data_IF_050229062671
#
_entry.id   IF_050229062671
#
_cell.length_a   1.000
_cell.length_b   1.000
_cell.length_c   1.000
_cell.angle_alpha   90.00
_cell.angle_beta   90.00
_cell.angle_gamma   90.00
#
_symmetry.space_group_name_H-M   'P 1'
#
loop_
_entity.id
_entity.type
_entity.pdbx_description
1 polymer ?
#
# COMPACT_ATOMS: atom_id res chain seq x y z
N UNK A 1 -5.61 -17.41 -1.32
CA UNK A 1 -6.42 -16.86 -0.11
C UNK A 1 -6.26 -15.36 -0.12
N UNK A 2 -7.62 -14.93 0.47
CA UNK A 2 -7.72 -13.60 1.11
C UNK A 2 -8.26 -13.68 2.59
N UNK A 3 -7.85 -12.97 3.13
CA UNK A 3 -7.89 -12.82 4.84
C UNK A 3 -8.50 -11.75 5.25
N UNK A 4 -9.41 -11.86 5.74
CA UNK A 4 -10.36 -10.86 6.37
C UNK A 4 -10.43 -10.57 7.62
N UNK A 5 -9.49 -9.88 8.43
CA UNK A 5 -9.22 -9.80 9.52
C UNK A 5 -10.21 -8.91 10.33
N UNK A 6 -10.54 -9.49 11.66
CA UNK A 6 -11.22 -8.95 12.99
C UNK A 6 -10.52 -7.92 13.16
N UNK A 7 -10.43 -6.63 13.99
CA UNK A 7 -9.22 -5.67 14.55
C UNK A 7 -9.30 -6.36 15.71
N UNK A 8 -8.31 -5.95 16.37
CA UNK A 8 -7.90 -6.36 18.08
C UNK A 8 -8.78 -5.06 18.75
N UNK A 9 -9.12 -5.53 19.63
CA UNK A 9 -9.70 -4.62 20.92
C UNK A 9 -9.69 -3.40 21.24
N UNK A 10 -8.40 -2.87 20.80
CA UNK A 10 -8.08 -1.23 20.99
C UNK A 10 -7.49 -0.47 19.56
N UNK A 11 -7.63 -1.53 18.12
CA UNK A 11 -7.08 -1.43 17.51
C UNK A 11 -8.49 -0.45 16.39
N UNK A 12 -7.96 0.85 15.85
CA UNK A 12 -8.88 1.60 15.18
C UNK A 12 -8.59 1.31 13.77
N UNK A 13 -9.38 1.74 13.14
CA UNK A 13 -9.14 2.52 11.54
C UNK A 13 -8.33 3.30 10.88
N UNK A 14 -7.63 2.99 10.40
CA UNK A 14 -7.04 4.61 9.62
C UNK A 14 -8.28 5.44 9.18
N UNK A 15 -7.65 6.72 9.00
CA UNK A 15 -8.30 8.00 8.96
C UNK A 15 -9.37 7.54 7.16
N UNK A 16 -8.60 6.64 6.31
CA UNK A 16 -9.42 6.64 5.10
C UNK A 16 -10.26 5.00 5.15
N UNK A 17 -10.49 4.32 5.98
CA UNK A 17 -11.27 3.05 6.15
C UNK A 17 -12.43 3.35 7.63
N UNK A 18 -11.99 5.03 8.06
CA UNK A 18 -12.41 5.37 9.45
C UNK A 18 -14.38 5.57 8.92
N UNK A 19 -14.83 5.16 8.35
CA UNK A 19 -16.23 5.30 7.55
C UNK A 19 -17.29 4.55 8.26
N UNK A 20 -18.29 5.29 8.72
CA UNK A 20 -19.97 4.36 9.01
C UNK A 20 -19.78 3.10 8.39
N UNK A 21 -20.39 2.15 9.11
CA UNK A 21 -20.14 0.84 8.82
C UNK A 21 -18.93 0.06 8.11
N UNK A 22 -17.86 0.24 8.73
CA UNK A 22 -16.94 0.11 8.18
C UNK A 22 -15.93 -0.62 9.18
N UNK A 23 -16.36 -1.90 9.70
CA UNK A 23 -15.56 -2.20 10.91
C UNK A 23 -14.17 -3.10 10.88
N UNK A 24 -14.34 -3.87 9.82
CA UNK A 24 -13.66 -5.07 10.02
C UNK A 24 -13.00 -5.48 8.49
N UNK A 25 -11.89 -6.42 7.96
CA UNK A 25 -11.73 -6.55 6.89
C UNK A 25 -12.45 -7.05 5.93
N UNK A 26 -13.40 -7.01 6.20
CA UNK A 26 -15.00 -8.00 5.00
C UNK A 26 -15.35 -6.91 4.85
N UNK A 27 -15.64 -5.99 5.79
CA UNK A 27 -16.09 -4.65 5.50
C UNK A 27 -15.58 -3.47 4.55
N UNK A 28 -14.11 -3.66 4.88
CA UNK A 28 -13.06 -3.16 4.01
C UNK A 28 -13.27 -3.70 2.81
N UNK A 29 -12.78 -4.75 2.55
CA UNK A 29 -13.13 -5.75 1.09
C UNK A 29 -13.88 -5.53 0.33
N UNK A 30 -15.30 -5.54 0.70
CA UNK A 30 -16.75 -5.25 0.06
C UNK A 30 -16.78 -3.70 -0.59
N UNK A 31 -16.22 -3.15 0.67
CA UNK A 31 -15.99 -1.47 0.36
C UNK A 31 -15.03 -1.21 -0.78
N UNK A 32 -13.94 -2.01 -0.74
CA UNK A 32 -12.94 -1.79 -2.31
C UNK A 32 -13.44 -2.14 -3.30
N UNK A 33 -14.25 -3.01 -3.01
CA UNK A 33 -14.31 -4.05 -4.51
C UNK A 33 -15.74 -3.31 -5.13
N UNK A 34 -16.60 -2.54 -4.27
CA UNK A 34 -17.65 -1.88 -5.01
C UNK A 34 -17.07 -0.10 -5.57
N UNK A 35 -15.92 0.21 -4.97
CA UNK A 35 -15.55 1.12 -5.77
C UNK A 35 -14.62 1.26 -6.82
N UNK A 36 -14.19 -0.45 -6.47
CA UNK A 36 -12.93 -0.97 -7.94
C UNK A 36 -13.96 -1.28 -9.49
N UNK A 37 -15.54 -1.27 -8.74
CA UNK A 37 -16.11 -1.88 -9.83
C UNK A 37 -16.25 -3.62 -10.31
N UNK A 38 -15.89 -4.25 -8.73
CA UNK A 38 -15.14 -5.98 -8.86
C UNK A 38 -16.23 -6.41 -8.39
N UNK A 39 -17.36 -7.05 -9.12
CA UNK A 39 -18.17 -8.32 -8.34
C UNK A 39 -17.60 -9.21 -7.58
N UNK A 40 -17.75 -9.20 -6.33
CA UNK A 40 -17.02 -10.38 -5.77
C UNK A 40 -17.76 -11.53 -5.57
N UNK A 41 -16.77 -12.67 -6.37
CA UNK A 41 -17.90 -14.72 -5.64
C UNK A 41 -17.38 -15.17 -4.67
N UNK A 42 -18.34 -14.56 -3.92
CA UNK A 42 -18.53 -14.81 -2.48
C UNK A 42 -18.88 -16.23 -2.12
N UNK A 43 -19.17 -16.91 -3.34
CA UNK A 43 -19.59 -18.51 -2.94
C UNK A 43 -18.52 -19.25 -3.49
N UNK A 44 -17.41 -19.58 -2.63
CA UNK A 44 -16.06 -20.26 -2.82
C UNK A 44 -16.42 -20.79 -1.33
N UNK A 45 -14.76 -21.70 -1.35
CA UNK A 45 -14.51 -21.99 0.07
C UNK A 45 -14.39 -20.62 1.04
N UNK A 46 -14.88 -20.94 2.21
CA UNK A 46 -14.89 -20.31 3.02
C UNK A 46 -14.41 -21.02 4.60
N UNK A 47 -13.69 -19.80 5.11
CA UNK A 47 -13.60 -20.33 6.65
C UNK A 47 -13.07 -19.44 7.73
N UNK A 48 -13.39 -19.43 8.56
CA UNK A 48 -14.21 -18.79 10.01
C UNK A 48 -12.12 -19.13 10.60
N UNK A 49 -11.44 -17.83 10.74
CA UNK A 49 -10.40 -18.02 11.76
C UNK A 49 -10.40 -17.95 12.98
N UNK A 50 -9.62 -18.52 13.75
CA UNK A 50 -9.57 -18.89 15.50
C UNK A 50 -9.94 -17.78 15.94
N UNK A 51 -9.68 -16.08 15.61
CA UNK A 51 -10.58 -15.04 16.33
C UNK A 51 -11.70 -14.30 15.44
N UNK A 52 -11.76 -15.35 14.57
CA UNK A 52 -13.65 -15.40 14.12
C UNK A 52 -13.42 -14.33 12.74
N UNK A 53 -12.21 -14.02 12.18
CA UNK A 53 -12.38 -13.50 10.49
C UNK A 53 -12.22 -14.25 9.40
N UNK A 54 -12.27 -14.48 8.58
CA UNK A 54 -13.05 -14.97 7.25
C UNK A 54 -11.63 -15.08 6.23
N UNK A 55 -11.34 -16.18 5.92
CA UNK A 55 -10.35 -16.72 4.75
C UNK A 55 -11.39 -17.08 3.68
N UNK A 56 -11.19 -16.25 2.36
CA UNK A 56 -11.51 -16.30 1.00
C UNK A 56 -10.70 -17.52 0.40
N UNK A 57 -10.86 -18.74 -0.13
CA UNK A 57 -10.16 -19.35 -0.81
C UNK A 57 -10.61 -19.26 -2.50
N UNK A 58 -9.39 -18.99 -3.52
CA UNK A 58 -9.73 -18.78 -4.71
C UNK A 58 -8.40 -19.83 -5.57
N UNK A 59 -9.10 -20.76 -6.44
CA UNK A 59 -8.25 -21.59 -7.69
C UNK A 59 -7.53 -20.28 -8.47
N UNK A 60 -6.18 -19.58 -8.34
CA UNK A 60 -5.40 -19.48 -9.05
C UNK A 60 -5.45 -19.46 -10.57
N UNK A 61 -5.83 -18.23 -11.84
CA UNK A 61 -5.55 -19.14 -13.48
C UNK A 61 -4.63 -19.39 -13.31
N UNK A 62 -4.09 -20.01 -14.38
CA UNK A 62 -3.46 -21.09 -15.15
C UNK A 62 -1.93 -20.25 -15.29
N UNK A 63 -0.77 -20.36 -15.29
CA UNK A 63 0.12 -19.68 -14.80
C UNK A 63 0.44 -18.13 -14.44
N UNK A 64 -0.30 -18.02 -13.67
CA UNK A 64 -0.78 -16.76 -12.99
C UNK A 64 0.03 -16.91 -11.40
N UNK A 65 0.68 -16.00 -10.74
CA UNK A 65 1.77 -15.63 -9.97
C UNK A 65 1.67 -14.73 -9.34
N UNK A 66 1.08 -14.86 -7.69
CA UNK A 66 0.62 -13.45 -7.01
C UNK A 66 1.58 -13.97 -5.96
N UNK A 67 2.55 -12.48 -5.56
CA UNK A 67 2.66 -12.39 -4.06
C UNK A 67 2.24 -12.90 -2.93
N UNK A 68 1.98 -13.29 -2.00
CA UNK A 68 1.83 -13.06 -0.71
C UNK A 68 1.86 -10.91 0.06
N UNK A 69 1.00 -10.72 0.20
CA UNK A 69 0.57 -9.15 0.83
C UNK A 69 0.39 -9.02 2.45
N UNK A 70 0.71 -8.39 3.03
CA UNK A 70 0.24 -8.03 4.24
C UNK A 70 -0.20 -5.95 4.27
N UNK A 71 -1.57 -5.94 4.31
CA UNK A 71 -1.92 -4.97 4.72
C UNK A 71 -2.12 -4.25 3.54
N UNK A 72 -1.52 -4.32 2.18
CA UNK A 72 -1.65 -3.64 0.78
C UNK A 72 -2.85 -3.57 0.25
N UNK A 73 -4.26 -4.21 0.22
CA UNK A 73 -4.80 -3.86 -0.19
C UNK A 73 -5.95 -3.31 0.84
N UNK A 74 -5.64 -3.13 1.57
CA UNK A 74 -6.88 -2.45 3.00
C UNK A 74 -6.27 -2.92 4.05
N UNK A 75 -7.11 -2.38 5.08
CA UNK A 75 -7.13 -2.42 6.58
C UNK A 75 -7.75 -3.73 6.78
N UNK A 76 -6.44 -4.28 7.46
CA UNK A 76 -7.36 -5.62 8.14
C UNK A 76 -7.36 -6.59 6.63
N UNK A 77 -6.77 -6.55 5.51
CA UNK A 77 -6.48 -7.25 4.45
C UNK A 77 -5.20 -7.78 4.13
N UNK A 78 -5.44 -9.44 4.07
CA UNK A 78 -3.89 -10.16 3.62
C UNK A 78 -4.16 -10.46 3.10
N UNK A 79 -3.20 -11.48 1.83
CA UNK A 79 -3.87 -12.52 1.15
C UNK A 79 -1.85 -12.96 0.90
N UNK A 80 -2.36 -14.74 0.77
CA UNK A 80 -1.62 -15.51 0.69
C UNK A 80 -1.85 -16.13 -0.38
N UNK A 81 -0.61 -16.49 -1.07
CA UNK A 81 -0.19 -17.06 -2.72
C UNK A 81 0.83 -17.82 -2.80
N UNK A 82 1.47 -17.41 -3.80
CA UNK A 82 2.94 -18.28 -4.15
C UNK A 82 3.86 -17.96 -3.17
N UNK A 83 4.59 -19.17 -2.52
CA UNK A 83 5.33 -18.79 -1.19
C UNK A 83 5.20 -18.54 -0.11
N UNK A 84 3.50 -18.25 0.23
CA UNK A 84 2.64 -18.23 1.59
C UNK A 84 2.39 -19.71 1.71
N UNK A 85 1.86 -19.41 3.12
CA UNK A 85 1.24 -20.59 3.71
C UNK A 85 -0.05 -20.07 4.59
N UNK A 86 -1.04 -20.45 4.67
CA UNK A 86 -2.01 -20.58 5.78
C UNK A 86 -2.20 -21.60 6.61
N UNK A 87 -2.56 -21.44 7.93
CA UNK A 87 -3.74 -22.45 9.13
C UNK A 87 -4.67 -23.41 8.06
N UNK A 88 -4.40 -24.53 7.88
CA UNK A 88 -5.77 -25.07 7.74
C UNK A 88 -7.03 -25.08 7.87
N UNK A 89 -8.02 -25.21 7.69
CA UNK A 89 -9.60 -26.05 8.49
C UNK A 89 -9.53 -27.18 9.32
N UNK A 90 -10.00 -27.17 10.26
CA UNK A 90 -9.98 -28.31 11.09
C UNK A 90 -8.45 -27.69 12.61
N UNK A 91 -8.09 -26.74 11.95
CA UNK A 91 -6.59 -26.96 13.44
C UNK A 91 -6.84 -25.74 14.41
N UNK A 92 -6.38 -26.12 15.33
CA UNK A 92 -6.95 -25.07 16.42
C UNK A 92 -5.47 -24.91 17.12
N UNK A 93 -5.42 -23.68 17.38
CA UNK A 93 -4.38 -23.11 17.98
C UNK A 93 -4.14 -22.11 18.60
N UNK A 94 -3.75 -22.52 19.97
CA UNK A 94 -3.14 -21.86 21.28
C UNK A 94 -1.78 -21.11 20.97
N UNK A 95 -2.18 -19.19 21.47
CA UNK A 95 -1.61 -18.28 21.82
C UNK A 95 -1.91 -17.74 22.90
N UNK A 96 -0.81 -16.70 23.55
CA UNK A 96 -0.91 -16.26 24.69
C UNK A 96 -1.89 -15.12 24.52
N UNK A 97 -2.95 -14.64 23.34
CA UNK A 97 -3.90 -14.10 23.19
C UNK A 97 -5.41 -15.10 23.66
N UNK A 98 -4.92 -16.59 23.40
CA UNK A 98 -6.45 -17.65 23.84
C UNK A 98 -6.17 -18.39 22.39
N UNK A 99 -6.97 -19.48 23.01
CA UNK A 99 -7.71 -20.90 21.94
C UNK A 99 -8.25 -20.43 20.88
N UNK A 100 -8.47 -21.10 19.81
CA UNK A 100 -9.70 -21.08 18.83
C UNK A 100 -9.46 -21.76 17.53
N UNK A 101 -10.57 -22.21 17.03
CA UNK A 101 -10.35 -23.00 15.69
C UNK A 101 -10.64 -22.26 14.40
N UNK A 102 -10.05 -23.00 13.48
CA UNK A 102 -10.45 -22.78 11.91
C UNK A 102 -10.80 -23.67 10.97
N UNK A 103 -12.54 -23.26 11.19
CA UNK A 103 -13.50 -23.78 10.69
C UNK A 103 -14.26 -23.40 9.31
N UNK A 104 -14.53 -24.30 8.80
CA UNK A 104 -14.75 -24.40 7.37
C UNK A 104 -16.26 -23.72 7.89
N UNK A 105 -16.67 -22.41 7.13
CA UNK A 105 -17.85 -21.64 7.40
C UNK A 105 -18.54 -22.27 6.09
N UNK A 106 -18.41 -22.16 4.85
CA UNK A 106 -18.77 -22.50 3.65
C UNK A 106 -17.99 -23.60 2.98
N UNK A 107 -18.64 -24.55 2.72
CA UNK A 107 -17.88 -25.38 2.08
C UNK A 107 -18.88 -25.39 0.98
N UNK A 108 -17.20 -25.08 0.25
CA UNK A 108 -17.51 -25.59 -1.55
C UNK A 108 -16.19 -25.93 -2.19
N UNK A 109 -16.04 -26.05 -3.21
CA UNK A 109 -15.12 -26.14 -4.16
C UNK A 109 -14.04 -24.94 -4.10
N UNK A 110 -12.87 -24.22 -3.91
CA UNK A 110 -12.49 -22.79 -4.18
C UNK A 110 -12.39 -22.44 -5.35
N UNK A 111 -13.59 -21.35 -5.77
CA UNK A 111 -14.12 -20.91 -6.88
C UNK A 111 -12.78 -20.48 -8.10
N UNK A 112 -12.48 -20.60 -9.14
CA UNK A 112 -11.90 -19.64 -10.08
C UNK A 112 -11.46 -18.49 -9.31
N UNK A 113 -10.38 -17.54 -9.23
CA UNK A 113 -10.52 -16.12 -8.77
C UNK A 113 -10.73 -15.37 -10.14
N UNK A 114 -11.58 -14.67 -9.77
CA UNK A 114 -12.24 -14.12 -10.89
C UNK A 114 -11.43 -12.80 -11.81
N UNK A 115 -11.40 -12.77 -13.16
CA UNK A 115 -10.34 -11.46 -13.68
C UNK A 115 -10.54 -10.21 -13.25
N UNK A 116 -11.71 -9.54 -12.82
CA UNK A 116 -11.90 -8.60 -11.94
C UNK A 116 -10.62 -8.38 -10.60
N UNK A 117 -10.89 -9.16 -9.99
CA UNK A 117 -10.42 -9.65 -8.71
C UNK A 117 -8.69 -9.22 -9.10
N UNK A 118 -8.32 -10.69 -9.19
CA UNK A 118 -7.06 -11.08 -10.07
C UNK A 118 -6.15 -10.04 -10.13
N UNK A 119 -7.05 -8.78 -11.26
CA UNK A 119 -6.11 -7.29 -11.49
C UNK A 119 -5.75 -6.62 -10.19
N UNK A 120 -6.88 -6.79 -9.28
CA UNK A 120 -6.89 -6.01 -8.03
C UNK A 120 -6.06 -6.37 -7.08
N UNK A 121 -5.84 -8.07 -6.85
CA UNK A 121 -4.95 -8.23 -5.97
C UNK A 121 -3.36 -8.27 -6.91
N UNK A 122 -3.14 -8.16 -8.05
CA UNK A 122 -1.79 -7.30 -8.46
C UNK A 122 -1.39 -6.51 -7.85
N UNK A 123 -0.36 -6.88 -7.52
CA UNK A 123 0.33 -5.34 -7.32
C UNK A 123 0.30 -4.44 -8.13
N UNK A 124 0.05 -2.87 -7.46
CA UNK A 124 -0.20 -1.97 -8.94
C UNK A 124 1.44 -2.25 -9.47
N UNK A 125 1.47 -1.92 -11.29
CA UNK A 125 2.47 -2.54 -11.52
C UNK A 125 3.48 -1.22 -11.48
N UNK A 126 4.62 -1.52 -10.81
CA UNK A 126 5.98 -0.74 -10.56
C UNK A 126 6.00 0.07 -11.92
N UNK A 127 5.36 1.31 -12.18
CA UNK A 127 5.21 1.81 -13.63
C UNK A 127 6.65 2.28 -13.59
N UNK A 128 7.08 1.55 -14.92
CA UNK A 128 8.35 1.54 -15.11
C UNK A 128 8.79 3.30 -16.34
N UNK A 129 9.35 3.72 -15.16
CA UNK A 129 9.91 4.95 -14.93
C UNK A 129 9.14 5.70 -16.27
N UNK A 130 8.54 6.83 -15.87
CA UNK A 130 9.10 7.71 -16.58
C UNK A 130 9.17 9.06 -15.28
N UNK A 131 10.37 9.78 -15.26
CA UNK A 131 10.47 11.25 -14.50
C UNK A 131 8.89 11.48 -15.11
N UNK A 132 7.91 12.16 -14.25
CA UNK A 132 7.29 13.19 -14.28
C UNK A 132 8.30 14.16 -15.47
N UNK A 133 8.42 14.91 -16.11
CA UNK A 133 8.78 16.05 -16.44
C UNK A 133 9.04 17.30 -15.59
N UNK A 134 9.28 16.92 -14.71
CA UNK A 134 10.02 18.23 -13.52
C UNK A 134 10.58 19.33 -14.63
N UNK A 135 9.99 19.90 -14.49
CA UNK A 135 10.72 20.91 -15.24
C UNK A 135 11.89 21.80 -14.85
N UNK A 136 13.38 21.62 -14.71
CA UNK A 136 14.66 21.36 -14.31
C UNK A 136 15.29 22.54 -14.97
N UNK A 137 14.99 24.30 -14.76
CA UNK A 137 15.53 25.38 -16.04
C UNK A 137 17.06 24.57 -16.19
N UNK A 138 17.27 24.69 -17.28
CA UNK A 138 18.36 24.42 -18.34
C UNK A 138 19.55 25.39 -17.97
N UNK A 139 20.07 25.23 -16.92
CA UNK A 139 20.84 25.87 -16.47
C UNK A 139 22.60 25.58 -15.67
N UNK A 140 23.55 25.60 -15.62
CA UNK A 140 24.86 25.21 -14.83
C UNK A 140 24.23 23.86 -14.07
N UNK A 141 23.13 24.40 -13.16
CA UNK A 141 22.58 23.47 -12.22
C UNK A 141 21.73 21.85 -12.29
N UNK A 142 21.37 21.99 -13.40
CA UNK A 142 20.34 21.02 -14.23
C UNK A 142 21.34 19.70 -13.61
N UNK A 143 22.05 19.22 -13.75
CA UNK A 143 22.90 18.09 -13.47
C UNK A 143 23.00 17.86 -12.14
N UNK A 144 23.29 18.99 -11.26
CA UNK A 144 23.41 18.74 -10.03
C UNK A 144 21.90 18.23 -9.58
N UNK A 145 20.64 18.99 -9.92
CA UNK A 145 19.25 19.05 -9.70
C UNK A 145 18.42 17.44 -9.96
N UNK A 146 19.24 17.15 -11.29
CA UNK A 146 18.93 15.75 -11.63
C UNK A 146 19.20 14.73 -10.78
N UNK A 147 20.53 14.77 -10.48
CA UNK A 147 21.21 13.86 -9.71
C UNK A 147 20.93 13.98 -8.09
N UNK A 148 20.32 15.00 -7.91
CA UNK A 148 19.80 15.02 -6.42
C UNK A 148 18.41 14.45 -6.58
N UNK A 149 17.77 14.53 -7.38
CA UNK A 149 16.16 13.94 -7.59
C UNK A 149 16.42 12.71 -7.69
N UNK A 150 17.20 12.03 -8.53
CA UNK A 150 17.63 10.61 -9.46
C UNK A 150 17.67 10.02 -7.24
N UNK A 151 18.77 10.16 -6.97
CA UNK A 151 19.50 9.61 -5.66
C UNK A 151 18.11 9.82 -4.60
N UNK A 152 16.95 11.15 -4.08
CA UNK A 152 16.45 11.02 -3.44
C UNK A 152 15.36 9.98 -3.89
N UNK A 153 15.18 9.65 -5.13
CA UNK A 153 14.02 8.64 -5.61
C UNK A 153 14.19 7.67 -5.51
N UNK A 154 15.83 6.87 -5.75
CA UNK A 154 16.27 5.72 -5.55
C UNK A 154 16.75 5.75 -4.05
N UNK A 155 17.26 6.34 -2.98
CA UNK A 155 16.60 6.12 -2.06
C UNK A 155 14.88 6.16 -1.44
N UNK A 156 13.72 5.98 -2.11
CA UNK A 156 12.30 6.65 -1.65
C UNK A 156 12.40 4.54 -2.36
N UNK A 157 13.07 4.64 -3.28
CA UNK A 157 12.51 2.77 -4.23
C UNK A 157 13.07 1.77 -3.55
N UNK A 158 14.22 2.55 -2.87
CA UNK A 158 14.88 0.83 -1.86
C UNK A 158 14.25 0.66 -0.24
N UNK A 159 13.16 1.78 -0.10
CA UNK A 159 12.75 1.74 1.01
C UNK A 159 12.07 0.14 1.88
N UNK A 160 12.58 -0.11 2.90
CA UNK A 160 12.11 -1.31 3.27
C UNK A 160 10.54 -1.59 3.62
N UNK A 161 9.71 -2.28 3.53
CA UNK A 161 8.33 -2.79 4.96
C UNK A 161 8.89 -2.10 6.00
N UNK A 162 7.69 -1.45 6.62
CA UNK A 162 8.19 -0.48 7.98
C UNK A 162 8.62 0.75 8.02
N UNK A 163 9.69 1.18 6.80
CA UNK A 163 10.57 2.35 6.60
C UNK A 163 9.83 3.10 5.86
N UNK A 164 8.93 2.85 4.61
CA UNK A 164 8.62 3.49 3.56
C UNK A 164 7.93 4.98 3.89
N UNK A 165 7.34 4.94 5.13
CA UNK A 165 6.48 6.70 5.45
C UNK A 165 7.55 7.26 5.77
N UNK A 166 8.29 6.83 6.90
CA UNK A 166 10.08 7.62 7.11
C UNK A 166 10.83 8.07 6.18
N UNK A 167 11.08 7.41 4.88
CA UNK A 167 11.66 7.22 3.85
C UNK A 167 10.81 8.28 3.48
N UNK A 168 9.74 8.16 2.52
CA UNK A 168 9.10 9.67 1.95
C UNK A 168 9.00 10.57 2.43
N UNK A 169 8.52 10.69 3.49
CA UNK A 169 8.73 11.82 5.06
C UNK A 169 10.38 12.50 4.57
N UNK A 170 11.69 12.01 4.48
CA UNK A 170 12.83 11.82 4.59
C UNK A 170 12.91 12.81 3.15
N UNK A 171 12.61 12.22 1.88
CA UNK A 171 12.91 12.69 0.89
C UNK A 171 12.02 14.17 0.64
N UNK A 172 10.68 14.18 0.93
CA UNK A 172 9.69 14.94 1.03
C UNK A 172 10.34 16.26 1.43
N UNK A 173 11.44 15.95 2.72
CA UNK A 173 11.65 17.19 3.40
C UNK A 173 12.91 17.40 2.87
N UNK A 174 13.93 16.99 1.94
CA UNK A 174 15.06 16.78 0.97
C UNK A 174 14.42 17.63 0.48
N UNK A 175 13.51 17.56 -0.74
CA UNK A 175 13.32 18.42 -1.77
C UNK A 175 12.45 19.33 -1.73
N UNK A 176 11.84 19.37 -0.25
CA UNK A 176 11.30 21.01 0.34
C UNK A 176 12.37 22.47 0.73
N UNK A 177 13.36 21.40 0.96
CA UNK A 177 14.62 22.38 0.73
C UNK A 177 14.83 23.12 -0.58
N UNK A 178 14.94 21.87 -1.69
CA UNK A 178 15.16 22.79 -3.01
C UNK A 178 13.83 24.10 -3.11
N UNK A 179 13.15 22.77 -2.97
CA UNK A 179 11.93 24.01 -3.80
C UNK A 179 11.48 25.30 -2.71
N UNK A 180 11.58 25.89 -1.78
CA UNK A 180 11.71 26.75 -0.97
C UNK A 180 12.86 27.59 -1.25
N UNK A 181 14.33 26.98 -1.73
CA UNK A 181 15.44 27.45 -2.15
C UNK A 181 15.31 28.39 -3.75
N UNK A 182 14.19 27.63 -4.53
CA UNK A 182 13.78 28.23 -5.90
C UNK A 182 14.14 27.45 -6.78
N UNK A 183 14.43 26.26 -6.64
CA UNK A 183 15.84 25.39 -7.57
C UNK A 183 14.99 24.20 -7.95
N UNK A 184 13.68 23.88 -7.83
CA UNK A 184 12.85 23.03 -7.76
C UNK A 184 11.23 23.54 -8.37
N UNK A 185 10.38 23.33 -9.14
CA UNK A 185 9.09 23.06 -9.08
C UNK A 185 8.47 22.70 -7.89
N UNK A 186 7.20 23.04 -7.53
CA UNK A 186 6.79 22.16 -6.41
C UNK A 186 5.44 21.76 -6.49
N UNK A 187 5.00 21.65 -7.51
CA UNK A 187 3.30 20.73 -7.80
C UNK A 187 4.22 19.45 -8.75
N UNK A 188 5.03 19.82 -10.12
CA UNK A 188 5.90 18.23 -10.31
C UNK A 188 6.29 17.21 -9.23
N UNK A 189 6.69 17.94 -8.05
CA UNK A 189 7.55 17.11 -7.00
C UNK A 189 6.52 16.52 -6.42
N UNK A 190 5.62 17.37 -5.76
CA UNK A 190 4.15 16.97 -5.37
C UNK A 190 3.80 15.17 -5.68
N UNK A 191 3.13 15.70 -6.88
CA UNK A 191 3.22 14.72 -7.84
C UNK A 191 3.80 13.53 -7.93
N UNK A 192 4.47 13.39 -8.16
CA UNK A 192 5.82 12.82 -8.13
C UNK A 192 6.21 12.16 -6.69
N UNK A 193 5.93 12.94 -5.86
CA UNK A 193 6.59 12.10 -4.52
C UNK A 193 4.93 11.28 -3.96
N UNK A 194 3.81 11.52 -4.05
CA UNK A 194 2.79 10.95 -4.24
C UNK A 194 2.35 10.01 -5.16
N UNK A 195 2.62 9.84 -5.89
CA UNK A 195 3.03 8.48 -6.97
C UNK A 195 4.01 7.25 -6.64
N UNK A 196 5.12 8.23 -6.09
CA UNK A 196 6.29 7.02 -5.26
C UNK A 196 5.52 6.91 -4.22
N UNK A 197 5.01 7.16 -3.51
CA UNK A 197 4.46 6.84 -1.95
C UNK A 197 3.59 5.68 -2.34
N UNK A 198 2.68 5.84 -3.30
CA UNK A 198 1.46 5.13 -3.93
C UNK A 198 2.22 3.45 -4.75
N UNK A 199 3.35 3.78 -5.00
CA UNK A 199 4.02 2.70 -5.52
C UNK A 199 4.52 1.61 -4.56
N UNK A 200 4.65 2.53 -3.24
CA UNK A 200 5.53 1.42 -2.29
C UNK A 200 4.19 1.11 -1.26
N UNK A 201 3.20 1.11 -1.90
CA UNK A 201 1.99 0.54 -1.48
C UNK A 201 2.08 1.35 0.09
N UNK A 202 1.85 2.20 -0.03
CA UNK A 202 1.23 3.13 1.41
C UNK A 202 -0.27 3.89 1.00
N UNK A 203 -0.90 3.96 1.89
CA UNK A 203 -2.18 4.45 2.02
C UNK A 203 -2.08 5.80 0.90
N UNK A 204 -3.11 5.83 -0.21
CA UNK A 204 -3.43 7.62 -0.39
C UNK A 204 -3.00 8.75 0.33
N UNK A 205 -4.02 8.45 1.88
CA UNK A 205 -4.58 9.47 2.45
C UNK A 205 -2.88 9.75 3.81
N UNK A 206 -2.33 8.81 3.66
CA UNK A 206 -0.47 8.88 4.32
C UNK A 206 0.22 9.49 4.09
N UNK A 207 0.34 9.13 2.06
CA UNK A 207 0.91 9.37 1.07
C UNK A 207 1.10 10.72 1.23
N UNK A 208 -0.23 11.48 1.16
CA UNK A 208 -0.46 12.99 0.34
C UNK A 208 -0.46 13.68 2.01
N UNK A 209 -0.64 13.35 3.50
CA UNK A 209 -0.43 13.94 4.56
C UNK A 209 1.15 13.92 4.77
N UNK A 210 1.77 12.95 4.11
CA UNK A 210 3.12 12.81 4.35
C UNK A 210 4.68 13.41 3.49
N UNK A 211 3.45 13.82 2.59
CA UNK A 211 4.42 14.35 1.48
C UNK A 211 4.08 16.37 1.86
N UNK A 212 2.68 16.69 1.98
CA UNK A 212 2.62 17.62 2.34
C UNK A 212 3.36 18.42 3.80
N UNK A 213 3.68 16.97 4.91
CA UNK A 213 4.27 17.42 5.94
C UNK A 213 5.16 17.59 5.95
N UNK A 214 6.54 16.84 5.19
CA UNK A 214 8.20 16.59 4.68
C UNK A 214 8.01 18.05 3.63
N UNK A 215 7.08 18.00 2.75
CA UNK A 215 7.88 19.10 1.88
C UNK A 215 7.71 20.96 2.94
N UNK A 216 6.72 20.98 3.95
CA UNK A 216 6.78 21.94 5.13
C UNK A 216 7.73 22.21 5.84
N UNK A 217 8.24 20.62 6.10
CA UNK A 217 9.33 20.55 7.09
C UNK A 217 10.83 21.07 6.13
N UNK A 218 10.98 20.45 5.04
CA UNK A 218 11.95 21.32 4.09
C UNK A 218 11.99 22.57 3.69
N UNK A 219 10.49 23.10 3.75
CA UNK A 219 10.85 24.82 3.69
C UNK A 219 11.00 25.58 4.62
N UNK A 220 11.62 24.78 5.61
CA UNK A 220 11.89 25.79 6.81
C UNK A 220 13.33 25.87 6.98
N UNK A 221 14.11 25.35 5.89
CA UNK A 221 15.70 25.07 5.90
C UNK A 221 15.75 25.49 4.14
N UNK A 222 15.37 26.72 3.73
CA UNK A 222 15.54 26.84 2.33
C UNK A 222 17.13 26.67 1.71
N UNK A 223 17.21 25.36 0.85
CA UNK A 223 18.63 25.03 0.11
C UNK A 223 18.40 26.31 -1.09
N UNK A 224 19.04 27.32 -0.90
CA UNK A 224 19.70 28.02 -2.20
C UNK A 224 21.09 27.42 -2.89
N UNK A 225 20.54 27.31 -4.31
CA UNK A 225 22.05 26.87 -5.14
C UNK A 225 22.40 28.27 -5.27
N UNK A 226 23.68 28.42 -5.03
CA UNK A 226 24.05 30.28 -4.55
C UNK A 226 25.20 29.94 -6.50
N UNK A 227 24.50 31.52 -7.04
CA UNK A 227 25.25 31.39 -8.53
C UNK A 227 26.62 32.09 -8.09
N UNK A 228 27.36 30.97 -8.77
CA UNK A 228 28.85 31.51 -8.95
C UNK A 228 28.85 32.41 -9.81
#
# INVERSE_FOLDING_TARGET
MIDLDLPKPDQRPPCEWDLPGVGDGADVFALLCQRADVSVQWETLQVRTRRGGLHLYYTAPSGARLPSTTGSLGWLIDTRAWGGYVVAPGSTVTLPDGTGHYRVQHSAIPALLPPSLFKLLQPAPLLAKRPANVPIPDDRHSAYLRAALDRELAHLAAAQPGQRNRALFGVAAALGELIAGGALPEQPIKELLEQGGGDLGLPRSEVVRTVESGLRHGARRPRRLTAA
#
